data_IF_826560878234
#
_entry.id   IF_826560878234
#
_cell.length_a   1.000
_cell.length_b   1.000
_cell.length_c   1.000
_cell.angle_alpha   90.00
_cell.angle_beta   90.00
_cell.angle_gamma   90.00
#
_symmetry.space_group_name_H-M   'P 1'
#
loop_
_entity.id
_entity.type
_entity.pdbx_description
1 polymer ?
#
# COMPACT_ATOMS: atom_id res chain seq x y z
N UNK A 1 27.48 0.11 -12.05
CA UNK A 1 26.48 0.90 -11.44
C UNK A 1 26.12 2.05 -11.36
N UNK A 2 25.21 1.91 -12.48
CA UNK A 2 25.01 3.66 -13.44
C UNK A 2 23.64 3.57 -12.59
N UNK A 3 23.35 4.69 -11.55
CA UNK A 3 22.29 5.45 -11.05
C UNK A 3 21.52 5.69 -11.95
N UNK A 4 20.40 5.19 -12.06
CA UNK A 4 19.75 6.05 -13.00
C UNK A 4 18.87 7.52 -12.86
N UNK A 5 19.07 8.57 -13.55
CA UNK A 5 19.33 10.07 -13.81
C UNK A 5 17.45 9.88 -13.53
N UNK A 6 16.58 10.15 -12.60
CA UNK A 6 15.74 11.10 -12.73
C UNK A 6 15.19 12.12 -13.74
N UNK A 7 15.07 11.75 -14.89
CA UNK A 7 14.06 12.25 -15.59
C UNK A 7 13.07 13.45 -15.15
N UNK A 8 12.92 14.78 -15.06
CA UNK A 8 11.98 15.49 -15.20
C UNK A 8 11.16 15.31 -16.12
N UNK A 9 9.90 14.94 -15.95
CA UNK A 9 8.92 15.04 -16.44
C UNK A 9 7.95 15.88 -17.41
N UNK A 10 9.03 16.87 -17.94
CA UNK A 10 8.89 18.42 -18.27
C UNK A 10 8.42 18.33 -20.24
N UNK A 11 7.33 17.51 -20.18
CA UNK A 11 7.08 17.36 -21.87
C UNK A 11 5.84 16.75 -21.65
N UNK A 12 4.55 17.72 -21.56
CA UNK A 12 3.16 17.59 -22.08
C UNK A 12 1.99 18.54 -21.22
N UNK A 13 2.11 20.01 -20.64
CA UNK A 13 1.78 21.16 -19.72
C UNK A 13 1.61 21.98 -20.03
N UNK A 14 1.85 22.21 -21.34
CA UNK A 14 1.46 23.59 -22.27
C UNK A 14 0.28 23.51 -23.31
N UNK A 15 -0.66 22.54 -23.57
CA UNK A 15 -1.32 22.81 -24.48
C UNK A 15 -2.37 22.72 -23.32
N UNK A 16 -2.93 23.87 -23.02
CA UNK A 16 -4.07 24.05 -22.16
C UNK A 16 -5.43 23.46 -23.12
N UNK A 17 -6.00 23.23 -22.70
CA UNK A 17 -7.61 22.72 -23.37
C UNK A 17 -8.29 23.64 -23.52
N UNK A 18 -8.05 24.81 -24.19
CA UNK A 18 -8.91 25.72 -23.84
C UNK A 18 -9.81 25.75 -25.45
N UNK A 19 -10.82 25.61 -25.77
CA UNK A 19 -11.79 25.47 -26.36
C UNK A 19 -11.09 26.65 -27.66
N UNK A 20 -11.00 26.75 -28.45
CA UNK A 20 -10.58 27.83 -29.24
C UNK A 20 -11.80 28.83 -29.49
N UNK A 21 -12.05 29.92 -28.27
CA UNK A 21 -13.47 30.66 -27.99
C UNK A 21 -12.55 31.98 -29.01
N UNK A 22 -13.59 32.66 -29.83
CA UNK A 22 -13.37 33.84 -30.23
C UNK A 22 -13.97 34.97 -29.08
N UNK A 23 -12.82 35.78 -29.25
CA UNK A 23 -12.84 36.91 -28.55
C UNK A 23 -13.92 37.37 -28.01
N UNK A 24 -15.41 37.23 -28.70
CA UNK A 24 -16.54 38.05 -28.55
C UNK A 24 -16.89 36.85 -27.47
N UNK A 25 -16.89 35.54 -28.23
CA UNK A 25 -17.12 34.37 -27.10
C UNK A 25 -17.19 34.07 -25.74
N UNK A 26 -15.90 35.15 -25.69
CA UNK A 26 -15.49 34.95 -23.89
C UNK A 26 -15.97 36.09 -23.47
N UNK A 27 -16.16 37.63 -24.71
CA UNK A 27 -16.94 38.15 -23.84
C UNK A 27 -17.82 37.80 -23.39
N UNK A 28 -19.18 37.19 -24.35
CA UNK A 28 -20.54 36.36 -24.14
C UNK A 28 -20.48 35.87 -22.60
N UNK A 29 -19.72 34.97 -22.83
CA UNK A 29 -19.31 34.41 -21.46
C UNK A 29 -19.50 35.06 -20.23
N UNK A 30 -18.45 35.77 -20.24
CA UNK A 30 -18.35 36.97 -18.71
C UNK A 30 -19.61 37.80 -18.48
N UNK A 31 -20.13 38.16 -19.90
CA UNK A 31 -21.54 38.92 -19.77
C UNK A 31 -22.36 38.01 -19.35
N UNK A 32 -22.45 36.63 -19.56
CA UNK A 32 -23.69 35.35 -18.99
C UNK A 32 -23.47 35.40 -17.68
N UNK A 33 -22.06 35.55 -17.09
CA UNK A 33 -21.72 35.11 -15.63
C UNK A 33 -22.37 36.91 -14.51
N UNK A 34 -21.82 37.31 -15.25
CA UNK A 34 -22.27 38.84 -14.42
C UNK A 34 -23.95 39.12 -14.57
N UNK A 35 -24.77 38.34 -15.77
CA UNK A 35 -26.01 38.35 -15.49
C UNK A 35 -26.60 37.56 -14.62
N UNK A 36 -25.96 36.17 -14.40
CA UNK A 36 -25.96 35.50 -13.29
C UNK A 36 -25.96 36.51 -11.73
N UNK A 37 -24.72 36.51 -11.75
CA UNK A 37 -24.90 37.63 -10.53
C UNK A 37 -25.48 38.50 -9.92
N UNK A 38 -25.82 39.71 -11.10
CA UNK A 38 -27.03 40.42 -11.22
C UNK A 38 -28.33 39.92 -10.73
N UNK A 39 -28.73 38.85 -11.35
CA UNK A 39 -29.67 37.84 -11.44
C UNK A 39 -30.19 37.23 -9.59
N UNK A 40 -29.28 36.94 -9.04
CA UNK A 40 -28.97 37.15 -7.76
C UNK A 40 -28.95 37.97 -6.88
N UNK A 41 -28.26 38.59 -6.78
CA UNK A 41 -28.30 40.08 -6.48
C UNK A 41 -29.79 41.08 -5.83
N UNK A 42 -30.45 40.95 -7.40
CA UNK A 42 -31.82 41.32 -7.51
C UNK A 42 -33.15 40.09 -6.93
N UNK A 43 -32.36 39.21 -6.89
CA UNK A 43 -33.40 38.35 -5.93
C UNK A 43 -33.39 38.32 -4.52
N UNK A 44 -32.23 38.71 -3.87
CA UNK A 44 -31.62 39.00 -2.69
C UNK A 44 -32.15 40.69 -2.21
N UNK A 45 -32.26 41.33 -2.65
CA UNK A 45 -32.95 42.96 -2.80
C UNK A 45 -34.55 42.10 -2.53
N UNK A 46 -34.94 41.60 -3.59
CA UNK A 46 -36.36 41.38 -3.17
C UNK A 46 -36.67 40.53 -2.35
N UNK A 47 -35.90 39.64 -2.02
CA UNK A 47 -35.88 38.93 -0.71
C UNK A 47 -36.30 40.05 0.80
N UNK A 48 -35.25 40.98 0.45
CA UNK A 48 -35.24 41.61 1.55
C UNK A 48 -36.17 42.70 2.00
N UNK A 49 -36.64 43.23 0.44
CA UNK A 49 -38.04 44.26 0.55
C UNK A 49 -39.37 43.20 0.80
N UNK A 50 -39.72 41.91 0.39
CA UNK A 50 -40.87 41.07 0.88
C UNK A 50 -40.56 40.84 2.28
N UNK A 51 -39.43 41.10 2.69
CA UNK A 51 -39.04 40.58 4.40
C UNK A 51 -39.40 42.29 5.15
N UNK A 52 -40.25 43.31 4.96
CA UNK A 52 -40.58 44.46 5.72
C UNK A 52 -41.56 43.62 6.85
N UNK A 53 -40.94 43.49 7.76
CA UNK A 53 -42.13 43.10 9.30
C UNK A 53 -42.70 44.46 9.68
N UNK A 54 -44.54 43.83 9.25
CA UNK A 54 -45.48 44.62 9.43
C UNK A 54 -45.56 43.97 11.14
N UNK A 55 -45.38 45.20 12.13
CA UNK A 55 -45.09 44.59 12.89
C UNK A 55 -44.14 43.16 14.09
N UNK A 56 -43.62 43.78 15.46
CA UNK A 56 -42.84 42.88 16.39
C UNK A 56 -43.60 41.90 16.53
N UNK A 57 -43.93 40.76 15.43
CA UNK A 57 -44.68 39.84 16.31
C UNK A 57 -43.78 38.75 17.08
N UNK A 58 -44.23 38.56 17.77
CA UNK A 58 -43.83 37.24 19.01
C UNK A 58 -43.17 35.98 17.96
N UNK A 59 -42.01 36.04 17.13
CA UNK A 59 -41.94 34.75 16.30
C UNK A 59 -42.21 33.47 17.42
N UNK A 60 -42.81 32.43 17.49
CA UNK A 60 -42.88 31.52 18.33
C UNK A 60 -41.83 30.47 17.55
N UNK A 61 -41.01 29.80 18.12
CA UNK A 61 -40.05 29.16 18.03
C UNK A 61 -40.53 27.68 16.89
N UNK A 62 -42.04 27.39 16.64
CA UNK A 62 -42.55 26.48 15.59
C UNK A 62 -42.79 27.23 14.14
N UNK A 63 -42.89 28.30 14.06
CA UNK A 63 -42.31 29.21 13.38
C UNK A 63 -41.33 29.79 12.79
N UNK A 64 -40.34 29.85 13.45
CA UNK A 64 -38.81 29.99 13.05
C UNK A 64 -38.46 28.29 12.59
N UNK A 65 -39.01 27.44 13.08
CA UNK A 65 -38.65 26.40 12.26
C UNK A 65 -39.14 26.05 11.11
N UNK A 66 -40.64 26.47 10.66
CA UNK A 66 -41.40 26.34 9.65
C UNK A 66 -40.68 27.19 8.38
N UNK A 67 -40.74 28.16 9.20
CA UNK A 67 -39.63 29.18 8.62
C UNK A 67 -38.44 28.65 7.80
N UNK A 68 -37.43 28.03 8.62
CA UNK A 68 -36.07 27.48 8.31
C UNK A 68 -36.59 25.99 7.10
N UNK A 69 -37.45 25.38 7.57
CA UNK A 69 -37.60 24.35 6.56
C UNK A 69 -37.85 24.65 4.76
N UNK A 70 -38.90 26.19 4.67
CA UNK A 70 -39.46 26.40 3.73
C UNK A 70 -38.20 27.16 2.98
N UNK A 71 -37.33 27.64 3.97
CA UNK A 71 -35.81 28.32 3.33
C UNK A 71 -35.51 27.10 2.48
N UNK A 72 -35.04 26.03 3.38
CA UNK A 72 -34.01 25.48 2.73
C UNK A 72 -34.63 24.32 1.72
N UNK A 73 -36.03 24.28 1.59
CA UNK A 73 -36.79 23.44 0.89
C UNK A 73 -37.15 24.46 -0.61
N UNK A 74 -36.92 25.62 -0.45
CA UNK A 74 -36.56 26.78 -1.74
C UNK A 74 -35.66 27.18 -1.92
N UNK A 75 -34.15 27.27 -1.40
CA UNK A 75 -33.05 26.33 -1.44
C UNK A 75 -32.69 25.31 -2.56
N UNK A 76 -33.11 24.17 -2.14
CA UNK A 76 -33.11 23.28 -3.00
C UNK A 76 -33.88 22.83 -4.12
N UNK A 77 -34.69 23.54 -3.93
CA UNK A 77 -35.63 23.79 -5.16
C UNK A 77 -34.75 24.74 -6.15
N UNK A 78 -34.78 25.94 -5.84
CA UNK A 78 -33.60 26.96 -6.95
C UNK A 78 -32.26 26.23 -7.41
N UNK A 79 -31.86 25.27 -6.53
CA UNK A 79 -30.52 24.35 -6.86
C UNK A 79 -30.62 23.64 -8.20
N UNK A 80 -31.88 22.69 -7.31
CA UNK A 80 -32.49 21.71 -8.75
C UNK A 80 -32.97 22.03 -9.92
N UNK A 81 -33.43 23.25 -9.72
CA UNK A 81 -34.02 24.24 -10.90
C UNK A 81 -32.37 24.49 -12.12
N UNK A 82 -31.88 24.98 -11.65
CA UNK A 82 -30.63 25.17 -12.08
C UNK A 82 -29.87 24.25 -12.95
N UNK A 83 -29.63 23.24 -11.71
CA UNK A 83 -29.29 21.58 -12.44
C UNK A 83 -29.43 20.86 -13.40
N UNK A 84 -31.21 21.35 -13.84
CA UNK A 84 -32.22 20.68 -14.72
C UNK A 84 -31.85 21.73 -16.10
N UNK A 85 -31.88 22.86 -15.69
CA UNK A 85 -31.41 23.64 -17.11
C UNK A 85 -30.35 23.58 -17.36
N UNK A 86 -28.98 23.44 -16.88
CA UNK A 86 -28.34 23.53 -17.33
C UNK A 86 -27.53 22.01 -17.87
N UNK A 87 -28.07 21.37 -17.40
CA UNK A 87 -28.26 19.25 -17.98
C UNK A 87 -28.72 19.46 -19.17
N UNK A 88 -30.20 20.33 -19.34
CA UNK A 88 -30.89 20.59 -20.59
C UNK A 88 -30.06 21.65 -21.50
N UNK A 89 -29.15 22.17 -21.37
CA UNK A 89 -28.21 22.99 -22.07
C UNK A 89 -27.11 22.48 -22.74
N UNK A 90 -26.73 21.49 -21.81
CA UNK A 90 -25.12 20.56 -22.20
C UNK A 90 -25.97 19.31 -23.17
N UNK A 91 -26.89 18.71 -22.51
CA UNK A 91 -27.28 17.26 -23.05
C UNK A 91 -28.00 17.32 -24.22
N UNK A 92 -28.67 18.47 -24.56
CA UNK A 92 -29.27 18.36 -26.58
C UNK A 92 -28.27 18.88 -27.20
N UNK A 93 -27.18 19.70 -27.35
CA UNK A 93 -25.80 19.63 -27.99
C UNK A 93 -25.38 18.45 -28.17
N UNK A 94 -24.49 17.99 -26.78
CA UNK A 94 -24.21 16.37 -27.24
C UNK A 94 -25.35 15.17 -27.85
N UNK A 95 -26.25 15.09 -27.36
CA UNK A 95 -26.98 14.38 -28.65
C UNK A 95 -26.71 14.78 -29.84
N UNK A 96 -27.51 16.01 -30.10
CA UNK A 96 -27.21 16.49 -31.67
C UNK A 96 -25.67 16.47 -32.00
N UNK A 97 -24.99 16.23 -31.76
CA UNK A 97 -23.17 16.43 -32.17
C UNK A 97 -23.34 14.78 -32.57
N UNK A 98 -23.58 13.88 -31.52
CA UNK A 98 -23.47 12.54 -31.82
C UNK A 98 -23.99 11.93 -32.85
N UNK A 99 -25.95 12.11 -32.93
CA UNK A 99 -26.72 11.78 -33.90
C UNK A 99 -26.64 12.12 -35.38
N UNK A 100 -25.98 13.60 -35.58
CA UNK A 100 -25.82 13.94 -36.43
C UNK A 100 -27.80 14.69 -37.41
N UNK A 101 -28.10 14.74 -36.18
CA UNK A 101 -29.89 15.25 -36.73
C UNK A 101 -29.98 16.11 -37.76
N UNK A 102 -30.59 16.09 -38.15
CA UNK A 102 -31.27 17.17 -39.46
C UNK A 102 -31.41 18.39 -38.73
N UNK A 103 -31.74 18.76 -37.45
CA UNK A 103 -31.61 20.00 -36.73
C UNK A 103 -30.47 20.03 -35.80
N UNK A 104 -29.40 19.62 -36.00
CA UNK A 104 -28.24 20.16 -35.74
C UNK A 104 -27.43 21.29 -35.97
N UNK A 105 -27.13 22.28 -35.75
CA UNK A 105 -26.31 23.67 -35.83
C UNK A 105 -24.62 22.82 -36.58
N UNK A 106 -24.40 23.89 -37.10
CA UNK A 106 -22.84 23.86 -37.37
C UNK A 106 -21.97 23.60 -36.24
N UNK A 107 -22.31 24.89 -35.12
CA UNK A 107 -21.95 24.56 -33.80
C UNK A 107 -21.86 23.19 -33.54
N UNK A 108 -23.15 22.57 -33.49
CA UNK A 108 -23.24 21.31 -32.76
C UNK A 108 -22.70 20.42 -33.12
N UNK A 109 -22.30 20.54 -34.63
CA UNK A 109 -21.58 19.36 -35.29
C UNK A 109 -19.71 19.69 -34.73
N UNK A 110 -19.76 20.67 -34.69
CA UNK A 110 -17.77 20.84 -34.46
C UNK A 110 -17.93 20.54 -33.05
N UNK A 111 -18.42 19.97 -32.17
CA UNK A 111 -18.29 19.28 -30.84
C UNK A 111 -18.40 17.89 -30.93
N UNK A 112 -18.05 17.40 -31.56
CA UNK A 112 -18.06 15.88 -32.01
C UNK A 112 -16.53 15.49 -31.46
N UNK A 113 -15.77 16.08 -31.91
CA UNK A 113 -14.23 15.66 -31.69
C UNK A 113 -13.59 15.86 -30.38
N UNK A 114 -14.55 17.14 -29.44
CA UNK A 114 -13.96 17.13 -27.66
C UNK A 114 -15.06 16.12 -27.36
N UNK A 115 -16.21 15.63 -27.43
CA UNK A 115 -16.98 14.70 -27.07
C UNK A 115 -15.93 13.74 -26.98
N UNK A 116 -15.24 13.16 -28.01
CA UNK A 116 -15.02 12.05 -28.35
C UNK A 116 -13.59 11.98 -27.49
N UNK A 117 -13.05 13.08 -27.67
CA UNK A 117 -11.98 13.58 -26.69
C UNK A 117 -12.07 13.09 -25.33
N UNK A 118 -13.31 13.67 -24.76
CA UNK A 118 -13.47 13.60 -23.21
C UNK A 118 -13.68 12.09 -23.46
N UNK A 119 -14.94 11.40 -23.90
CA UNK A 119 -14.74 10.05 -23.83
C UNK A 119 -13.78 8.91 -23.55
N UNK A 120 -12.98 9.59 -24.50
CA UNK A 120 -11.46 8.45 -24.17
C UNK A 120 -10.80 8.96 -23.32
N UNK A 121 -10.80 9.95 -22.58
CA UNK A 121 -10.06 10.72 -21.08
C UNK A 121 -11.18 9.88 -20.15
N UNK A 122 -12.43 9.55 -20.35
CA UNK A 122 -12.93 9.06 -18.94
C UNK A 122 -12.74 7.60 -19.04
N UNK A 123 -12.75 6.95 -20.26
CA UNK A 123 -12.58 5.70 -20.51
C UNK A 123 -11.54 5.32 -19.65
N UNK A 124 -9.87 6.04 -19.99
CA UNK A 124 -8.68 5.76 -19.69
C UNK A 124 -9.16 6.45 -17.89
N UNK A 125 -9.56 7.00 -17.38
CA UNK A 125 -9.38 7.32 -15.68
C UNK A 125 -10.43 6.22 -15.06
N UNK A 126 -11.40 6.01 -15.80
CA UNK A 126 -12.20 4.32 -15.67
C UNK A 126 -11.53 3.20 -15.37
N UNK A 127 -10.60 3.29 -16.13
CA UNK A 127 -9.90 2.06 -16.29
C UNK A 127 -8.55 1.90 -15.24
N UNK A 128 -8.05 3.11 -15.12
CA UNK A 128 -7.09 3.83 -13.71
C UNK A 128 -8.06 3.28 -12.84
N UNK A 129 -8.86 4.10 -12.08
CA UNK A 129 -9.46 3.34 -10.85
C UNK A 129 -9.88 1.90 -10.95
N UNK A 130 -10.62 1.19 -11.84
CA UNK A 130 -10.53 -0.13 -11.74
C UNK A 130 -9.30 -0.77 -11.63
N UNK A 131 -8.27 -0.66 -12.10
CA UNK A 131 -6.78 -1.21 -11.76
C UNK A 131 -6.41 -0.47 -10.71
N UNK A 132 -6.50 0.27 -10.11
CA UNK A 132 -6.14 0.91 -8.34
C UNK A 132 -7.37 0.09 -8.00
N UNK A 133 -8.24 0.06 -7.60
CA UNK A 133 -9.23 -0.96 -6.66
C UNK A 133 -8.76 -2.24 -6.76
N UNK A 134 -8.07 -3.11 -7.76
CA UNK A 134 -7.58 -3.99 -8.03
C UNK A 134 -6.55 -4.34 -7.08
N UNK A 135 -5.64 -3.23 -6.89
CA UNK A 135 -4.33 -3.42 -6.74
C UNK A 135 -4.53 -3.09 -5.11
N UNK A 136 -5.47 -2.38 -4.79
CA UNK A 136 -5.87 -2.41 -2.96
C UNK A 136 -6.77 -3.65 -2.54
N UNK A 137 -7.50 -4.05 -3.71
CA UNK A 137 -8.35 -5.47 -2.95
C UNK A 137 -7.18 -6.45 -2.96
N UNK A 138 -6.16 -6.67 -3.54
CA UNK A 138 -4.54 -7.65 -3.83
C UNK A 138 -4.09 -7.21 -2.51
N UNK A 139 -3.68 -6.14 -2.00
CA UNK A 139 -3.09 -5.26 -0.88
C UNK A 139 -3.85 -5.84 0.33
N UNK A 140 -5.14 -5.46 0.32
CA UNK A 140 -6.17 -6.06 1.50
C UNK A 140 -5.74 -7.47 1.64
N UNK A 141 -5.45 -8.47 0.98
CA UNK A 141 -5.53 -9.53 0.84
C UNK A 141 -3.78 -9.86 1.35
N UNK A 142 -3.30 -9.91 0.40
CA UNK A 142 -1.97 -9.97 1.19
C UNK A 142 -1.54 -9.30 2.55
N UNK A 143 -2.15 -8.27 3.45
CA UNK A 143 -2.41 -7.68 4.55
C UNK A 143 -2.76 -8.74 5.42
N UNK A 144 -4.26 -8.97 4.91
CA UNK A 144 -5.07 -10.34 5.92
C UNK A 144 -4.02 -11.70 6.07
N UNK A 145 -3.15 -12.03 4.98
CA UNK A 145 -2.70 -13.07 5.08
C UNK A 145 -1.27 -13.09 6.02
N UNK A 146 -0.65 -11.80 5.98
CA UNK A 146 0.25 -11.59 6.72
C UNK A 146 0.13 -11.29 8.18
N UNK A 147 -1.17 -10.87 8.77
CA UNK A 147 -1.47 -10.80 9.93
C UNK A 147 -1.98 -12.06 10.20
N UNK A 148 -1.86 -13.16 9.51
CA UNK A 148 -3.09 -14.47 9.93
C UNK A 148 -1.62 -15.06 10.52
N UNK A 149 -0.35 -15.26 9.51
CA UNK A 149 0.66 -15.68 9.65
C UNK A 149 1.89 -15.10 10.78
N UNK A 150 1.43 -13.88 11.03
CA UNK A 150 2.33 -12.99 12.48
C UNK A 150 1.59 -13.63 13.59
N UNK A 151 0.41 -14.09 13.43
CA UNK A 151 -0.74 -14.39 14.85
C UNK A 151 0.59 -16.01 14.94
N UNK A 152 0.23 -16.68 13.59
CA UNK A 152 1.17 -18.42 13.81
C UNK A 152 2.08 -18.27 14.36
N UNK A 153 2.58 -17.35 13.70
CA UNK A 153 4.53 -16.86 14.45
C UNK A 153 4.93 -16.89 15.64
N UNK A 154 3.97 -15.63 16.29
CA UNK A 154 3.89 -15.61 17.40
C UNK A 154 3.67 -16.99 18.47
N UNK A 155 2.35 -17.71 17.77
CA UNK A 155 1.76 -18.48 18.69
C UNK A 155 2.56 -19.90 18.64
N UNK A 156 3.46 -20.24 17.62
CA UNK A 156 4.49 -21.17 17.35
C UNK A 156 5.91 -20.70 17.95
N UNK A 157 6.28 -19.70 18.36
CA UNK A 157 7.24 -19.01 19.10
C UNK A 157 6.64 -19.07 20.37
N UNK A 158 5.44 -18.89 21.10
CA UNK A 158 5.60 -19.06 22.39
C UNK A 158 5.46 -20.98 22.69
N UNK A 159 5.18 -21.78 22.04
CA UNK A 159 5.39 -23.31 22.27
C UNK A 159 6.69 -23.16 21.83
N UNK A 160 7.76 -23.13 21.30
CA UNK A 160 8.98 -23.24 21.14
C UNK A 160 9.87 -22.81 22.50
N UNK A 161 9.11 -21.84 23.34
CA UNK A 161 9.75 -21.16 23.83
C UNK A 161 9.65 -21.86 25.58
N UNK A 162 8.23 -22.23 25.46
CA UNK A 162 7.67 -23.30 26.31
C UNK A 162 8.60 -24.78 26.28
N UNK A 163 8.52 -25.69 24.93
CA UNK A 163 9.44 -27.05 25.14
C UNK A 163 10.86 -26.63 25.30
N UNK A 164 10.97 -25.14 25.04
CA UNK A 164 13.02 -25.22 25.05
C UNK A 164 12.95 -24.86 26.60
N UNK A 165 12.03 -24.51 27.20
CA UNK A 165 11.98 -24.58 29.01
C UNK A 165 11.71 -25.85 29.25
N UNK A 166 11.22 -26.33 29.00
CA UNK A 166 11.05 -28.26 29.25
C UNK A 166 12.04 -28.46 29.16
N UNK A 167 12.88 -28.43 28.06
CA UNK A 167 14.43 -29.31 27.69
C UNK A 167 15.04 -28.91 29.04
N UNK A 168 15.10 -27.42 28.89
CA UNK A 168 15.81 -26.63 30.04
C UNK A 168 15.86 -27.34 31.25
N UNK A 169 14.60 -27.63 31.68
CA UNK A 169 14.44 -28.08 33.02
C UNK A 169 14.36 -29.40 33.25
N UNK A 170 14.04 -30.26 31.85
CA UNK A 170 14.64 -31.87 32.06
C UNK A 170 16.45 -32.03 32.04
N UNK A 171 17.01 -31.13 31.37
CA UNK A 171 18.65 -30.90 31.35
C UNK A 171 19.34 -30.37 32.67
N UNK A 172 18.80 -29.47 33.69
CA UNK A 172 18.91 -28.77 34.67
C UNK A 172 18.96 -30.45 35.81
N UNK A 173 17.08 -30.91 36.07
CA UNK A 173 17.08 -32.28 36.44
C UNK A 173 18.01 -33.51 36.35
N UNK A 174 18.17 -33.30 35.54
CA UNK A 174 19.30 -34.49 34.68
C UNK A 174 21.11 -34.16 35.46
N UNK A 175 20.96 -32.63 34.92
CA UNK A 175 22.72 -32.56 35.75
C UNK A 175 22.81 -31.90 37.66
N UNK A 176 21.11 -31.68 38.09
CA UNK A 176 21.32 -31.28 39.34
C UNK A 176 21.35 -33.46 40.39
N UNK A 177 21.41 -34.13 39.88
CA UNK A 177 21.82 -35.63 40.35
C UNK A 177 23.51 -35.13 40.62
N UNK A 178 23.73 -34.86 42.02
CA UNK A 178 25.37 -34.83 42.36
C UNK A 178 26.32 -36.17 42.17
N UNK A 179 25.52 -37.19 42.28
CA UNK A 179 26.07 -38.41 41.56
C UNK A 179 26.37 -38.50 40.32
N UNK A 180 25.23 -38.04 39.63
CA UNK A 180 25.67 -37.65 37.80
C UNK A 180 26.66 -36.89 37.08
N UNK A 181 26.60 -35.58 38.02
CA UNK A 181 28.03 -34.72 37.80
C UNK A 181 29.30 -35.47 38.31
N UNK A 182 29.55 -35.93 39.33
CA UNK A 182 30.47 -36.74 39.85
C UNK A 182 30.89 -37.75 38.72
N UNK A 183 30.08 -39.02 38.35
CA UNK A 183 31.23 -39.81 37.06
C UNK A 183 30.95 -39.17 36.09
N UNK A 184 30.25 -38.12 35.71
CA UNK A 184 30.29 -37.50 34.82
C UNK A 184 32.33 -36.67 34.59
N UNK A 185 32.33 -36.03 35.58
CA UNK A 185 33.72 -35.61 36.02
C UNK A 185 34.54 -36.36 36.03
N UNK A 186 34.54 -37.78 36.20
CA UNK A 186 35.21 -38.94 36.62
C UNK A 186 35.66 -39.51 35.18
N UNK A 187 34.31 -39.35 34.70
CA UNK A 187 34.51 -40.25 33.24
C UNK A 187 35.63 -38.94 32.33
N UNK A 188 35.14 -38.09 32.46
CA UNK A 188 35.88 -37.54 31.39
C UNK A 188 37.46 -36.53 31.66
N UNK A 189 37.65 -37.23 33.24
CA UNK A 189 38.89 -37.34 33.85
C UNK A 189 39.83 -38.33 32.83
N UNK A 190 39.18 -39.57 33.07
CA UNK A 190 39.84 -41.18 32.62
C UNK A 190 39.76 -40.99 31.33
N UNK A 191 39.18 -40.03 30.38
CA UNK A 191 39.05 -39.95 28.67
C UNK A 191 39.81 -39.02 28.90
N UNK A 192 40.14 -38.21 29.33
CA UNK A 192 41.56 -37.30 28.89
C UNK A 192 42.74 -37.81 29.37
N UNK A 193 42.76 -38.70 30.68
CA UNK A 193 44.15 -39.47 30.31
C UNK A 193 44.49 -40.57 29.81
N UNK A 194 43.35 -41.21 29.61
CA UNK A 194 43.36 -42.44 28.37
C UNK A 194 43.62 -40.94 26.59
N UNK A 195 43.14 -40.74 26.48
CA UNK A 195 43.27 -40.05 25.00
C UNK A 195 45.05 -39.36 25.39
N UNK A 196 45.69 -38.82 26.36
CA UNK A 196 46.73 -38.31 26.76
C UNK A 196 48.21 -39.54 26.47
N UNK A 197 47.29 -40.32 27.16
CA UNK A 197 48.32 -42.01 27.19
C UNK A 197 48.34 -41.95 25.49
N UNK A 198 47.37 -42.51 24.89
CA UNK A 198 47.21 -43.06 23.81
C UNK A 198 47.82 -41.93 22.59
N UNK A 199 48.14 -40.44 22.77
CA UNK A 199 49.00 -39.34 21.77
C UNK A 199 50.40 -40.01 22.19
N UNK A 200 50.62 -39.85 23.14
CA UNK A 200 51.77 -40.46 23.66
C UNK A 200 52.82 -41.43 23.33
N UNK A 201 51.64 -42.88 23.43
CA UNK A 201 52.10 -44.19 22.97
C UNK A 201 51.83 -44.01 21.46
N UNK A 202 51.00 -43.34 20.51
CA UNK A 202 51.35 -42.90 19.56
C UNK A 202 52.28 -41.79 18.69
N UNK A 203 52.58 -41.65 19.31
CA UNK A 203 54.20 -40.47 19.19
C UNK A 203 55.33 -41.13 19.19
N UNK A 204 55.24 -42.28 20.53
CA UNK A 204 56.38 -43.09 20.14
C UNK A 204 56.26 -43.88 19.43
N UNK A 205 55.72 -44.47 18.98
CA UNK A 205 55.39 -45.73 18.36
C UNK A 205 55.55 -44.95 16.68
N UNK A 206 54.83 -43.78 16.42
CA UNK A 206 55.26 -43.14 14.82
C UNK A 206 56.44 -42.84 14.84
N UNK A 207 57.46 -42.17 16.46
CA UNK A 207 58.85 -41.94 16.09
C UNK A 207 59.79 -43.01 16.05
N UNK A 208 59.37 -44.06 16.27
CA UNK A 208 59.74 -45.39 16.48
C UNK A 208 60.33 -46.24 14.71
N UNK A 209 59.47 -46.28 14.43
CA UNK A 209 58.89 -46.50 12.87
C UNK A 209 60.03 -45.41 12.09
N UNK A 210 59.71 -44.64 11.88
CA UNK A 210 59.95 -43.44 11.28
C UNK A 210 61.92 -43.23 11.58
N UNK A 211 61.74 -43.47 13.03
CA UNK A 211 63.36 -43.72 13.18
C UNK A 211 64.01 -45.05 12.73
N UNK A 212 63.59 -45.74 12.55
CA UNK A 212 64.10 -47.04 12.28
C UNK A 212 64.69 -47.21 11.13
N UNK A 213 64.95 -46.31 9.99
CA UNK A 213 65.05 -46.72 8.75
C UNK A 213 64.49 -47.61 7.84
N UNK A 214 63.25 -48.40 8.39
CA UNK A 214 62.01 -49.18 7.62
C UNK A 214 61.55 -48.43 6.84
N UNK A 215 61.16 -48.56 5.54
CA UNK A 215 60.41 -48.12 4.21
C UNK A 215 59.01 -48.39 4.70
N UNK A 216 58.54 -47.43 5.63
CA UNK A 216 57.08 -47.09 6.50
C UNK A 216 56.11 -46.82 5.11
N UNK A 217 56.35 -46.16 4.05
CA UNK A 217 55.99 -45.77 3.09
C UNK A 217 55.14 -46.21 1.93
N UNK A 218 56.11 -47.34 1.89
CA UNK A 218 55.36 -48.68 0.84
C UNK A 218 54.39 -49.54 1.48
N UNK A 219 54.22 -50.01 3.16
CA UNK A 219 53.75 -50.91 3.74
C UNK A 219 52.31 -49.97 4.24
N UNK A 220 50.98 -50.53 3.90
CA UNK A 220 49.88 -49.51 4.20
C UNK A 220 49.60 -49.57 5.88
N UNK A 221 50.34 -50.93 6.53
CA UNK A 221 49.57 -50.77 7.91
C UNK A 221 50.81 -50.26 8.92
N UNK A 222 51.98 -49.79 8.44
CA UNK A 222 53.28 -48.38 9.07
C UNK A 222 52.57 -47.34 8.52
N UNK A 223 52.36 -46.87 7.19
CA UNK A 223 51.52 -45.77 6.75
C UNK A 223 50.05 -44.56 7.80
N UNK A 224 49.37 -46.04 8.25
CA UNK A 224 48.57 -45.63 9.08
C UNK A 224 48.75 -45.93 10.52
N UNK A 225 49.86 -46.63 10.76
CA UNK A 225 50.50 -45.80 12.36
C UNK A 225 51.05 -45.07 12.32
N UNK A 226 52.05 -44.60 11.16
CA UNK A 226 52.22 -42.87 11.39
C UNK A 226 51.64 -41.85 11.10
N UNK A 227 50.82 -42.11 10.13
CA UNK A 227 49.72 -40.78 9.81
C UNK A 227 49.07 -40.77 10.56
N UNK A 228 48.59 -39.83 11.24
CA UNK A 228 47.21 -39.36 12.23
C UNK A 228 46.03 -39.41 11.50
N UNK A 229 44.70 -40.23 11.16
CA UNK A 229 43.60 -39.73 10.68
C UNK A 229 43.47 -38.68 11.26
N UNK A 230 43.34 -37.59 10.50
CA UNK A 230 43.45 -36.07 10.53
C UNK A 230 42.90 -35.79 12.29
N UNK A 231 42.89 -34.89 13.01
CA UNK A 231 42.30 -34.56 14.21
C UNK A 231 41.45 -33.56 13.18
N UNK A 232 40.15 -34.02 13.14
CA UNK A 232 39.31 -33.67 13.06
C UNK A 232 38.72 -32.60 14.32
N UNK A 233 38.34 -31.14 14.41
CA UNK A 233 38.07 -30.49 15.39
C UNK A 233 37.22 -30.85 16.30
#
# INVERSE_FOLDING_TARGET
MEEPVDQPMTGGLDEETHLPFSEDEEKVLALYDQLQELQLEIAIINGQRSHQPDEPSSFTQEDTRKAQTDLLESRAKYVLRNDVIEAVMMANPILKAVHNGTDASSVDRDLLPYVEQRDDATISVAKQVAESDKQLNDLTKVQSETLRVSRHNVELTAELLGLAEEVKRKKMGRNDNPKAKQEHEILEAKVKDSRQRWRVMKGVASGVVVGSGVDWAQDDGLRQTVLDPETEE
#
